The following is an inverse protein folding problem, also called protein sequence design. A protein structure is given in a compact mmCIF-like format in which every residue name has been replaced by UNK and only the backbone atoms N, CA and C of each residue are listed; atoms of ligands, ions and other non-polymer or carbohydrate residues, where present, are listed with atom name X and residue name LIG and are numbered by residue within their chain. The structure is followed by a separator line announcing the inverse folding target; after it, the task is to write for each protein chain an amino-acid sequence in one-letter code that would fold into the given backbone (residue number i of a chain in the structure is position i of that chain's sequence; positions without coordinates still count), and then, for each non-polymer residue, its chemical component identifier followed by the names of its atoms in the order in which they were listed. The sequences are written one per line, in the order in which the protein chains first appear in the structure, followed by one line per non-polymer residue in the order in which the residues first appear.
data_IF_742001719993
#
_entry.id   IF_742001719993
#
_cell.length_a   1.000
_cell.length_b   1.000
_cell.length_c   1.000
_cell.angle_alpha   90.00
_cell.angle_beta   90.00
_cell.angle_gamma   90.00
#
_symmetry.space_group_name_H-M   'P 1'
#
loop_
_entity.id
_entity.type
_entity.pdbx_description
1 polymer ?
#
# COMPACT_ATOMS: atom_id res chain seq x y z
N UNK A 1 -18.36 -15.01 0.10
CA UNK A 1 -18.22 -13.99 -0.14
C UNK A 1 -19.63 -13.64 -1.38
N UNK A 2 -19.82 -14.21 -2.29
CA UNK A 2 -20.83 -13.80 -2.86
C UNK A 2 -22.23 -13.96 -2.93
N UNK A 3 -22.90 -14.89 -1.76
CA UNK A 3 -23.97 -14.49 -0.95
C UNK A 3 -24.38 -13.57 -0.10
N UNK A 4 -22.87 -12.98 0.28
CA UNK A 4 -22.88 -11.58 1.10
C UNK A 4 -23.46 -10.26 -0.05
N UNK A 5 -22.75 -10.43 -1.01
CA UNK A 5 -22.30 -9.34 -2.05
C UNK A 5 -24.16 -9.33 -2.32
N UNK A 6 -24.54 -10.07 -2.95
CA UNK A 6 -25.42 -10.33 -3.65
C UNK A 6 -27.06 -10.04 -2.67
N UNK A 7 -26.57 -10.26 -1.06
CA UNK A 7 -27.79 -10.18 -0.26
C UNK A 7 -28.02 -8.86 -0.17
N UNK A 8 -26.55 -8.04 -0.40
CA UNK A 8 -26.54 -6.92 0.52
C UNK A 8 -27.53 -5.96 -0.69
N UNK A 9 -27.95 -6.15 -1.98
CA UNK A 9 -28.49 -5.09 -2.72
C UNK A 9 -28.58 -5.66 -4.26
N UNK A 10 -29.87 -5.95 -4.75
CA UNK A 10 -30.02 -6.12 -6.22
C UNK A 10 -29.53 -5.36 -7.43
N UNK A 11 -28.73 -4.51 -7.09
CA UNK A 11 -28.19 -3.86 -7.87
C UNK A 11 -26.52 -3.92 -7.93
N UNK A 12 -26.32 -4.90 -7.01
CA UNK A 12 -25.05 -5.31 -7.02
C UNK A 12 -24.67 -6.78 -7.73
N UNK A 13 -23.75 -6.32 -8.50
CA UNK A 13 -23.33 -7.39 -9.51
C UNK A 13 -21.90 -7.86 -9.51
N UNK A 14 -21.87 -9.09 -8.77
CA UNK A 14 -20.13 -9.75 -8.26
C UNK A 14 -19.63 -9.55 -10.16
N UNK A 15 -18.08 -9.41 -9.94
CA UNK A 15 -17.90 -9.60 -11.39
C UNK A 15 -16.48 -10.71 -11.54
N UNK A 16 -15.94 -10.71 -10.86
CA UNK A 16 -14.41 -11.28 -10.50
C UNK A 16 -14.41 -11.72 -8.66
N UNK A 17 -13.75 -12.78 -8.62
CA UNK A 17 -13.40 -13.01 -7.39
C UNK A 17 -12.67 -14.16 -6.85
N UNK A 18 -12.47 -14.88 -6.16
CA UNK A 18 -11.88 -16.38 -5.62
C UNK A 18 -11.70 -16.11 -4.32
N UNK A 19 -11.29 -17.21 -4.24
CA UNK A 19 -10.71 -17.42 -2.35
C UNK A 19 -9.25 -18.74 -2.26
N UNK A 20 -8.12 -18.66 -2.34
CA UNK A 20 -6.77 -19.27 -1.73
C UNK A 20 -6.25 -19.51 -0.77
N UNK A 21 -5.92 -20.59 -0.91
CA UNK A 21 -4.66 -21.31 0.45
C UNK A 21 -3.69 -21.89 0.12
N UNK A 22 -2.36 -21.70 0.49
CA UNK A 22 -1.43 -22.45 0.34
C UNK A 22 -0.55 -22.61 1.26
N UNK A 23 0.60 -23.42 1.17
CA UNK A 23 1.84 -23.38 1.80
C UNK A 23 3.49 -23.40 0.92
N UNK A 24 4.09 -22.91 1.47
CA UNK A 24 5.18 -22.88 1.04
C UNK A 24 6.59 -22.64 1.70
N UNK A 25 7.09 -24.32 1.62
CA UNK A 25 8.30 -24.35 2.62
C UNK A 25 9.52 -24.14 1.70
N UNK A 26 10.63 -23.67 2.17
CA UNK A 26 11.98 -22.88 1.85
C UNK A 26 13.04 -23.41 2.17
N UNK A 27 13.90 -24.08 1.55
CA UNK A 27 15.25 -24.17 2.47
C UNK A 27 16.55 -23.60 0.99
N UNK A 28 17.54 -23.11 1.97
CA UNK A 28 18.69 -22.77 1.58
C UNK A 28 19.69 -23.81 1.85
N UNK A 29 20.83 -23.69 0.81
CA UNK A 29 22.42 -23.83 1.77
C UNK A 29 23.08 -23.46 0.36
N UNK A 30 24.39 -23.37 1.23
CA UNK A 30 25.84 -22.76 0.30
C UNK A 30 27.14 -23.20 0.51
N UNK A 31 27.91 -23.27 0.16
CA UNK A 31 29.44 -23.37 0.22
C UNK A 31 30.02 -22.59 1.71
N UNK A 32 29.51 -21.42 1.73
CA UNK A 32 29.77 -20.74 3.40
C UNK A 32 29.04 -21.10 4.53
N UNK A 33 28.39 -22.01 4.20
CA UNK A 33 27.94 -22.95 5.53
C UNK A 33 26.66 -22.93 6.11
N UNK A 34 25.55 -21.98 5.34
CA UNK A 34 24.37 -21.59 5.33
C UNK A 34 23.61 -22.55 5.13
N UNK A 35 22.75 -23.08 5.88
CA UNK A 35 21.62 -24.03 5.73
C UNK A 35 20.44 -23.28 6.37
N UNK A 36 19.37 -22.92 6.04
CA UNK A 36 17.88 -22.80 6.47
C UNK A 36 16.88 -23.28 6.30
N UNK A 37 15.86 -23.49 6.68
CA UNK A 37 14.43 -24.03 6.49
C UNK A 37 13.12 -22.84 7.16
N UNK A 38 12.55 -22.67 6.43
CA UNK A 38 11.68 -21.74 6.43
C UNK A 38 9.62 -22.83 5.93
N UNK A 39 8.84 -22.20 6.23
CA UNK A 39 8.13 -22.45 6.36
C UNK A 39 6.63 -21.57 6.54
N UNK A 40 5.93 -21.23 5.26
CA UNK A 40 4.53 -20.21 5.93
C UNK A 40 3.31 -21.13 5.69
N UNK A 41 2.03 -20.59 5.50
CA UNK A 41 1.30 -20.08 5.20
C UNK A 41 0.28 -19.07 4.67
N UNK A 42 -0.55 -19.44 3.07
CA UNK A 42 -1.40 -18.29 3.60
C UNK A 42 -2.72 -18.66 3.10
N UNK A 43 -3.85 -17.61 3.57
CA UNK A 43 -5.03 -18.02 2.97
C UNK A 43 -5.65 -16.40 2.68
N UNK A 44 -6.78 -16.22 1.46
CA UNK A 44 -6.94 -15.30 1.04
C UNK A 44 -8.45 -15.21 0.22
N UNK A 45 -9.06 -14.58 -0.04
CA UNK A 45 -10.32 -14.28 -0.53
C UNK A 45 -10.61 -12.45 -1.11
N UNK A 46 -10.86 -12.60 -2.23
CA UNK A 46 -11.16 -11.40 -2.52
C UNK A 46 -12.63 -11.71 -3.40
N UNK A 47 -12.98 -10.42 -3.98
CA UNK A 47 -14.28 -9.94 -4.54
C UNK A 47 -14.75 -8.93 -4.80
N UNK A 48 -14.63 -8.33 -7.00
CA UNK A 48 -14.61 -7.20 -7.09
C UNK A 48 -16.45 -7.36 -7.72
N UNK A 49 -16.70 -6.23 -7.52
CA UNK A 49 -18.50 -6.15 -8.04
C UNK A 49 -19.06 -4.46 -8.46
N UNK A 50 -19.58 -4.29 -8.79
CA UNK A 50 -20.42 -3.25 -9.70
C UNK A 50 -21.57 -2.92 -8.75
N UNK A 51 -21.65 -2.06 -8.99
CA UNK A 51 -23.05 -1.78 -8.83
C UNK A 51 -23.95 -0.64 -10.29
N UNK A 52 -25.11 -1.75 -10.52
CA UNK A 52 -25.63 -0.99 -11.69
C UNK A 52 -27.56 -0.78 -11.04
N UNK A 53 -27.84 0.81 -11.72
CA UNK A 53 -28.64 1.14 -11.35
C UNK A 53 -29.75 1.56 -12.63
N UNK A 54 -30.29 1.08 -13.56
CA UNK A 54 -30.76 1.30 -14.68
C UNK A 54 -29.62 1.13 -15.70
N UNK A 55 -29.18 2.35 -16.31
CA UNK A 55 -28.06 2.57 -17.13
C UNK A 55 -27.15 2.97 -16.14
N UNK A 56 -26.85 3.27 -15.46
CA UNK A 56 -25.59 3.71 -14.46
C UNK A 56 -25.20 2.29 -13.73
N UNK A 57 -23.69 2.41 -14.11
CA UNK A 57 -22.67 1.24 -14.02
C UNK A 57 -22.23 2.24 -12.74
N UNK A 58 -21.42 1.54 -11.76
CA UNK A 58 -20.61 2.20 -11.23
C UNK A 58 -19.00 1.87 -11.75
N UNK A 59 -17.92 2.44 -11.27
CA UNK A 59 -16.45 1.94 -11.22
C UNK A 59 -16.42 0.24 -10.70
N UNK A 60 -15.25 -0.31 -11.01
CA UNK A 60 -15.51 -1.54 -10.20
C UNK A 60 -14.93 -1.33 -9.14
N UNK A 61 -15.61 -1.58 -8.12
CA UNK A 61 -14.95 -2.10 -6.39
C UNK A 61 -14.35 -3.23 -6.35
N UNK A 62 -13.53 -3.43 -5.02
CA UNK A 62 -13.03 -4.31 -4.89
C UNK A 62 -12.51 -4.48 -3.74
N UNK A 63 -12.77 -5.88 -2.74
CA UNK A 63 -12.38 -5.64 -1.43
C UNK A 63 -11.53 -7.89 -0.79
N UNK A 64 -10.39 -7.31 -0.43
CA UNK A 64 -9.43 -8.53 -0.17
C UNK A 64 -9.18 -8.65 1.10
N UNK A 65 -9.65 -9.65 1.67
CA UNK A 65 -8.70 -10.59 2.88
C UNK A 65 -7.52 -11.37 2.55
N UNK A 66 -6.73 -11.19 3.49
CA UNK A 66 -5.45 -12.43 3.10
C UNK A 66 -4.93 -12.41 4.74
N UNK A 67 -4.50 -13.76 5.54
CA UNK A 67 -3.86 -13.81 6.70
C UNK A 67 -2.98 -15.43 6.36
N UNK A 68 -1.80 -15.26 7.50
CA UNK A 68 -1.30 -16.35 7.07
C UNK A 68 -2.00 -17.41 7.99
N UNK A 69 -2.94 -17.37 8.87
CA UNK A 69 -3.81 -18.49 9.31
C UNK A 69 -5.38 -18.52 9.25
N UNK A 70 -6.74 -19.25 9.11
CA UNK A 70 -7.57 -19.10 9.28
C UNK A 70 -8.46 -17.53 9.49
N UNK A 71 -7.70 -16.53 9.80
CA UNK A 71 -8.51 -15.32 10.10
C UNK A 71 -8.71 -14.41 9.06
N UNK A 72 -9.35 -14.88 8.07
CA UNK A 72 -9.93 -14.09 6.61
C UNK A 72 -11.40 -14.60 7.31
N UNK A 73 -12.06 -13.46 6.95
CA UNK A 73 -13.55 -13.31 6.55
C UNK A 73 -13.82 -12.71 5.34
N UNK A 74 -14.34 -13.70 4.95
CA UNK A 74 -14.76 -14.11 3.55
C UNK A 74 -16.65 -13.00 3.18
N UNK A 75 -17.21 -13.36 4.53
CA UNK A 75 -18.73 -12.47 4.28
C UNK A 75 -18.05 -11.12 4.51
N UNK A 76 -17.25 -10.61 5.37
CA UNK A 76 -17.04 -9.04 4.93
C UNK A 76 -16.71 -8.70 4.36
N UNK A 77 -16.02 -9.66 3.33
CA UNK A 77 -15.21 -8.69 1.86
C UNK A 77 -16.59 -8.96 0.90
N UNK A 78 -17.58 -9.77 0.84
CA UNK A 78 -18.80 -9.73 0.36
C UNK A 78 -19.44 -8.47 0.77
N UNK A 79 -19.80 -7.99 1.96
CA UNK A 79 -20.42 -7.35 2.44
C UNK A 79 -19.55 -5.49 2.14
N UNK A 80 -18.74 -5.39 1.91
CA UNK A 80 -17.42 -4.37 1.99
C UNK A 80 -17.26 -4.13 -0.04
N UNK A 81 -17.31 -4.80 -0.40
CA UNK A 81 -17.24 -4.64 -1.58
C UNK A 81 -18.92 -4.12 -2.18
N UNK A 82 -19.86 -5.04 -1.99
CA UNK A 82 -21.40 -4.32 -2.29
C UNK A 82 -21.19 -3.11 -1.76
N UNK A 83 -21.21 -2.69 -0.43
CA UNK A 83 -21.07 -1.51 0.05
C UNK A 83 -20.35 -0.20 -0.84
N UNK A 84 -18.94 -0.71 -0.96
CA UNK A 84 -18.07 0.05 -1.58
C UNK A 84 -19.26 0.23 -2.98
N UNK A 85 -19.58 -0.52 -3.79
CA UNK A 85 -19.80 -0.17 -5.38
C UNK A 85 -21.41 0.70 -5.21
N UNK A 86 -21.70 0.34 -3.72
CA UNK A 86 -23.42 0.90 -4.06
C UNK A 86 -23.22 2.47 -3.45
N UNK A 87 -22.25 2.67 -2.88
CA UNK A 87 -21.86 4.06 -2.61
C UNK A 87 -21.33 5.38 -3.53
N UNK A 88 -21.17 3.71 -4.16
CA UNK A 88 -20.23 4.47 -5.98
C UNK A 88 -21.67 5.19 -7.00
N UNK A 89 -22.93 4.96 -6.72
CA UNK A 89 -24.15 5.14 -7.62
C UNK A 89 -24.11 6.47 -7.92
N UNK A 90 -23.96 7.19 -6.82
CA UNK A 90 -24.27 8.58 -6.67
C UNK A 90 -22.80 9.46 -6.82
N UNK A 91 -22.62 9.69 -8.25
CA UNK A 91 -21.87 10.61 -8.58
C UNK A 91 -21.74 11.72 -9.39
N UNK A 92 -21.17 13.31 -8.89
CA UNK A 92 -21.12 14.31 -9.19
C UNK A 92 -19.59 14.35 -9.75
N UNK A 93 -19.58 15.48 -10.68
CA UNK A 93 -18.70 16.25 -10.62
C UNK A 93 -17.59 16.97 -9.67
N UNK A 94 -16.41 17.20 -9.67
CA UNK A 94 -16.00 18.18 -8.77
C UNK A 94 -14.76 18.93 -9.71
N UNK A 95 -14.46 19.97 -8.74
CA UNK A 95 -13.47 21.18 -9.68
C UNK A 95 -12.27 21.00 -9.52
N UNK A 96 -11.32 21.11 -10.40
CA UNK A 96 -10.16 21.10 -10.49
C UNK A 96 -9.43 22.06 -9.27
N UNK A 97 -8.92 21.35 -8.20
CA UNK A 97 -8.47 22.19 -7.01
C UNK A 97 -7.49 21.34 -6.07
N UNK A 98 -6.85 22.55 -5.64
CA UNK A 98 -5.94 21.90 -4.34
C UNK A 98 -6.75 21.62 -2.99
N UNK A 99 -6.92 20.52 -2.57
CA UNK A 99 -7.48 20.22 -1.29
C UNK A 99 -6.71 19.13 -0.83
N UNK A 100 -7.11 18.91 0.75
CA UNK A 100 -7.03 17.62 1.46
C UNK A 100 -7.42 16.26 1.00
N UNK A 101 -6.71 15.53 1.19
CA UNK A 101 -7.51 14.13 0.78
C UNK A 101 -7.07 12.93 1.79
N UNK A 102 -7.86 11.84 2.23
CA UNK A 102 -7.35 10.71 2.95
C UNK A 102 -7.34 9.87 1.81
N UNK A 103 -5.64 9.26 2.11
CA UNK A 103 -5.15 8.06 1.34
C UNK A 103 -5.77 6.67 2.15
N UNK A 104 -6.69 5.48 1.29
CA UNK A 104 -6.97 4.45 2.07
C UNK A 104 -5.52 3.38 1.71
N UNK A 105 -5.48 2.46 2.59
CA UNK A 105 -4.09 1.40 2.47
C UNK A 105 -4.76 0.69 0.52
N UNK A 106 -5.46 0.41 -0.04
CA UNK A 106 -5.07 0.77 -1.33
C UNK A 106 -4.65 1.09 -1.57
N UNK A 107 -4.59 2.30 -1.79
CA UNK A 107 -4.57 3.69 -2.51
C UNK A 107 -3.11 3.67 -2.24
N UNK A 108 -2.61 3.98 -0.85
CA UNK A 108 -1.36 3.70 -0.17
C UNK A 108 -0.35 2.97 -1.06
N UNK A 109 -0.78 1.56 -1.45
CA UNK A 109 -0.22 0.21 -1.78
C UNK A 109 0.52 0.55 -3.08
N UNK A 110 -0.61 1.16 -4.11
CA UNK A 110 -0.24 1.18 -5.50
C UNK A 110 0.66 2.58 -5.50
N UNK A 111 0.26 3.55 -4.47
CA UNK A 111 1.46 4.92 -4.86
C UNK A 111 2.70 4.15 -4.24
N UNK A 112 2.63 3.79 -2.84
CA UNK A 112 4.36 3.73 -2.24
C UNK A 112 4.69 2.44 -3.09
N UNK A 113 4.05 1.52 -3.77
CA UNK A 113 5.20 0.39 -4.04
C UNK A 113 6.21 0.82 -5.42
N UNK A 114 5.33 1.75 -6.34
CA UNK A 114 5.92 2.11 -7.47
C UNK A 114 7.15 3.62 -6.94
N UNK A 115 6.81 4.09 -6.39
CA UNK A 115 7.53 5.25 -5.84
C UNK A 115 8.74 4.81 -4.51
N UNK A 116 8.42 4.98 -3.46
CA UNK A 116 9.04 5.40 -1.83
C UNK A 116 9.68 4.04 -1.92
N UNK A 117 8.91 2.86 -1.97
CA UNK A 117 9.15 1.58 -1.78
C UNK A 117 10.59 1.53 -2.85
N UNK A 118 10.71 1.67 -4.20
CA UNK A 118 11.81 1.84 -5.10
C UNK A 118 12.80 3.05 -4.81
N UNK A 119 12.34 3.54 -4.06
CA UNK A 119 13.92 5.07 -3.83
C UNK A 119 14.19 4.78 -2.88
N UNK A 120 14.10 3.56 -1.97
CA UNK A 120 14.82 3.24 -0.43
C UNK A 120 15.37 1.95 -0.79
N UNK A 121 15.55 1.19 -1.80
CA UNK A 121 16.29 0.12 -2.77
C UNK A 121 17.93 0.88 -2.70
N UNK A 122 18.76 0.13 -2.18
CA UNK A 122 20.14 0.20 -1.99
C UNK A 122 20.91 0.79 -4.03
N UNK A 123 20.18 -0.74 -4.47
CA UNK A 123 20.55 -0.79 -5.65
C UNK A 123 20.23 0.30 -6.51
N UNK A 124 19.01 1.41 -6.32
CA UNK A 124 18.14 2.31 -7.20
C UNK A 124 19.06 3.65 -6.66
N UNK A 125 19.61 3.62 -5.35
CA UNK A 125 20.09 5.01 -4.92
C UNK A 125 21.56 4.54 -5.75
N UNK A 126 22.53 3.63 -5.46
CA UNK A 126 23.02 3.28 -6.23
C UNK A 126 23.83 3.60 -7.60
N UNK A 127 22.93 3.20 -8.76
CA UNK A 127 22.33 3.35 -10.11
C UNK A 127 21.89 4.96 -9.96
N UNK A 128 22.08 6.16 -9.39
CA UNK A 128 21.33 7.46 -9.17
C UNK A 128 20.22 7.10 -9.66
N UNK A 129 19.60 6.34 -9.39
CA UNK A 129 17.74 6.29 -9.78
C UNK A 129 17.19 6.49 -8.56
N UNK A 130 17.10 6.68 -7.69
CA UNK A 130 16.63 7.21 -5.78
C UNK A 130 16.74 8.78 -6.32
N UNK A 131 16.07 9.48 -6.01
CA UNK A 131 16.55 10.95 -5.24
C UNK A 131 16.88 11.06 -3.98
N UNK A 132 17.10 9.70 -2.84
CA UNK A 132 17.26 9.65 -1.32
C UNK A 132 18.97 9.59 -1.62
N UNK A 133 19.70 9.74 -2.42
CA UNK A 133 21.55 9.62 -2.79
C UNK A 133 22.23 10.34 -2.26
N UNK A 134 22.75 10.06 -0.87
CA UNK A 134 23.53 11.07 0.21
C UNK A 134 22.16 11.78 1.09
N UNK A 135 21.21 11.49 1.23
CA UNK A 135 20.35 12.08 1.93
C UNK A 135 19.58 11.02 3.29
N UNK A 136 20.64 10.13 3.87
CA UNK A 136 20.60 9.84 5.13
C UNK A 136 21.09 11.18 5.97
N UNK A 137 19.81 10.89 6.93
CA UNK A 137 19.91 11.88 7.84
C UNK A 137 18.93 13.43 7.52
N UNK A 138 18.20 13.75 6.38
CA UNK A 138 18.02 14.46 5.89
C UNK A 138 16.17 14.61 6.55
N UNK A 139 15.35 15.37 6.28
CA UNK A 139 13.63 15.09 6.36
C UNK A 139 13.27 15.38 4.85
N UNK A 140 12.88 13.97 4.46
CA UNK A 140 12.60 13.44 3.89
C UNK A 140 10.69 13.57 3.85
N UNK A 141 10.24 13.32 5.07
CA UNK A 141 8.81 13.23 4.55
C UNK A 141 8.56 14.09 6.29
N UNK A 142 7.23 14.20 6.58
CA UNK A 142 6.26 14.57 8.01
C UNK A 142 6.45 13.61 8.83
N UNK A 143 6.77 14.92 10.08
CA UNK A 143 7.46 14.45 11.47
C UNK A 143 6.38 13.12 11.93
N UNK A 144 4.84 13.17 11.23
CA UNK A 144 4.28 12.51 11.77
C UNK A 144 4.04 10.95 11.23
N UNK A 145 5.19 10.91 9.97
CA UNK A 145 5.49 9.04 9.55
C UNK A 145 6.85 8.85 10.53
N UNK A 146 6.50 7.70 10.72
CA UNK A 146 7.75 6.04 10.95
C UNK A 146 7.39 5.21 10.24
N UNK A 147 8.34 4.97 9.93
CA UNK A 147 8.31 3.85 8.30
C UNK A 147 9.62 2.55 9.01
N UNK A 148 8.74 1.38 9.24
CA UNK A 148 10.16 0.41 9.08
C UNK A 148 10.04 -0.50 7.73
N UNK A 149 10.82 -1.30 7.58
CA UNK A 149 10.74 -2.37 6.64
C UNK A 149 11.03 -3.58 7.78
N UNK A 150 10.04 -4.65 8.03
CA UNK A 150 9.88 -5.52 8.84
C UNK A 150 9.86 -6.95 8.57
N UNK A 151 10.68 -7.77 8.48
CA UNK A 151 11.03 -8.96 7.98
C UNK A 151 10.25 -9.72 8.76
N UNK A 152 10.05 -9.90 10.10
CA UNK A 152 9.36 -10.78 11.32
C UNK A 152 8.75 -10.05 12.11
N UNK A 153 7.74 -9.38 10.83
CA UNK A 153 6.24 -8.90 11.97
C UNK A 153 5.58 -10.06 11.72
N UNK A 154 5.22 -9.98 13.37
CA UNK A 154 4.28 -11.03 13.71
C UNK A 154 2.85 -11.38 12.66
N UNK A 155 3.08 -12.26 12.00
CA UNK A 155 1.76 -12.78 11.30
C UNK A 155 1.78 -12.38 9.75
N UNK A 156 2.31 -11.15 9.32
CA UNK A 156 3.02 -10.43 8.47
C UNK A 156 3.02 -11.25 6.81
N UNK A 157 2.65 -10.74 6.08
CA UNK A 157 1.90 -11.82 4.73
C UNK A 157 3.71 -12.11 4.15
N UNK A 158 4.70 -11.30 4.08
CA UNK A 158 6.30 -11.22 3.80
C UNK A 158 7.15 -11.89 4.80
N UNK A 159 6.72 -12.19 6.24
CA UNK A 159 7.80 -12.89 7.08
C UNK A 159 8.15 -13.88 6.60
N UNK A 160 10.00 -14.01 6.98
CA UNK A 160 10.02 -15.23 6.92
C UNK A 160 11.48 -15.23 7.53
N UNK A 161 12.31 -16.55 8.42
CA UNK A 161 13.34 -15.96 9.23
C UNK A 161 14.67 -15.69 8.45
N UNK A 162 15.00 -16.14 6.83
CA UNK A 162 15.90 -15.36 5.99
C UNK A 162 15.16 -15.00 4.49
N UNK A 163 16.20 -14.03 3.73
CA UNK A 163 16.04 -13.80 2.98
C UNK A 163 16.53 -14.98 1.97
N UNK A 164 16.28 -14.22 -0.03
CA UNK A 164 16.90 -15.26 -0.79
C UNK A 164 17.96 -15.64 -0.65
N UNK A 165 19.05 -15.09 -0.19
CA UNK A 165 20.59 -15.38 0.20
C UNK A 165 20.95 -15.90 1.60
N UNK A 166 19.60 -16.50 2.41
CA UNK A 166 20.09 -16.76 3.53
C UNK A 166 20.44 -16.02 4.46
N UNK A 167 20.22 -14.36 3.97
CA UNK A 167 20.71 -13.34 5.53
C UNK A 167 19.87 -13.92 6.26
N UNK A 168 19.84 -13.58 7.92
CA UNK A 168 18.55 -13.52 8.33
C UNK A 168 17.67 -12.33 8.41
N UNK A 169 16.71 -11.88 8.05
CA UNK A 169 16.00 -11.15 8.14
C UNK A 169 15.56 -10.08 9.67
N UNK A 170 15.29 -8.95 9.45
CA UNK A 170 15.36 -8.11 10.20
C UNK A 170 14.14 -7.34 10.38
N UNK A 171 14.07 -6.32 11.67
CA UNK A 171 13.49 -5.00 11.28
C UNK A 171 14.56 -3.64 11.07
N UNK A 172 14.10 -3.19 9.45
CA UNK A 172 15.12 -1.85 9.62
C UNK A 172 13.87 -0.78 9.47
N UNK A 173 14.62 0.35 10.33
CA UNK A 173 14.16 1.72 10.47
C UNK A 173 14.53 2.07 9.27
N UNK A 174 13.93 2.70 8.30
CA UNK A 174 13.76 3.14 6.98
C UNK A 174 13.73 4.73 7.43
N UNK A 175 12.60 5.28 7.71
CA UNK A 175 12.42 6.77 8.11
C UNK A 175 11.79 6.84 9.62
N UNK A 176 12.15 7.42 10.27
CA UNK A 176 11.99 7.83 11.93
C UNK A 176 11.44 8.97 12.10
N UNK A 177 10.34 9.79 12.32
CA UNK A 177 9.79 11.12 12.55
C UNK A 177 9.94 12.10 11.04
N UNK A 178 9.83 11.23 10.02
CA UNK A 178 10.24 12.11 8.63
C UNK A 178 11.75 11.84 8.43
N UNK A 179 12.66 11.56 8.89
CA UNK A 179 14.03 11.42 8.41
C UNK A 179 14.24 10.28 7.90
N UNK A 180 15.01 10.02 6.86
CA UNK A 180 15.67 9.10 6.19
C UNK A 180 16.72 8.53 7.00
N UNK A 181 17.08 7.10 7.47
CA UNK A 181 17.62 6.65 8.10
C UNK A 181 18.36 5.38 7.58
N UNK A 182 17.56 4.74 6.32
CA UNK A 182 18.29 3.74 6.08
C UNK A 182 18.25 3.53 4.80
N UNK A 183 18.76 2.77 3.94
CA UNK A 183 18.20 1.87 2.70
C UNK A 183 18.01 0.38 2.74
N UNK A 184 17.38 -0.50 1.89
CA UNK A 184 17.13 -1.52 2.27
C UNK A 184 18.56 -2.30 1.55
N UNK A 185 18.93 -3.32 1.43
CA UNK A 185 19.91 -3.32 0.89
C UNK A 185 19.76 -5.54 0.87
N UNK A 186 20.69 -6.07 -0.34
CA UNK A 186 21.05 -7.71 -0.42
C UNK A 186 22.42 -7.41 0.01
N UNK A 187 23.03 -8.44 -0.59
CA UNK A 187 24.46 -8.52 -0.08
C UNK A 187 25.44 -7.85 -0.79
N UNK A 188 24.98 -7.99 -1.97
CA UNK A 188 25.57 -7.05 -3.66
C UNK A 188 25.90 -5.59 -2.71
N UNK A 189 24.56 -5.21 -2.99
CA UNK A 189 24.07 -3.77 -2.57
C UNK A 189 25.14 -3.36 -1.44
N UNK A 190 25.12 -3.88 -0.27
CA UNK A 190 25.53 -3.80 0.89
C UNK A 190 27.27 -3.69 1.19
N UNK A 191 27.80 -4.53 0.27
CA UNK A 191 29.02 -4.99 0.24
C UNK A 191 29.86 -3.80 -0.83
N UNK A 192 29.16 -3.59 -1.64
CA UNK A 192 29.62 -2.37 -2.48
C UNK A 192 29.26 -1.06 -1.68
N UNK A 193 28.48 -0.73 -0.61
CA UNK A 193 28.64 0.55 0.52
C UNK A 193 29.63 0.33 1.57
N UNK A 194 30.44 -1.39 1.84
CA UNK A 194 31.20 -2.02 3.28
C UNK A 194 30.12 -1.66 3.93
N UNK A 195 28.42 -1.43 4.26
CA UNK A 195 27.65 -1.72 5.15
C UNK A 195 27.09 -3.58 5.38
N UNK A 196 26.10 -3.85 5.98
CA UNK A 196 25.53 -5.32 6.01
C UNK A 196 24.25 -5.38 5.58
N UNK A 197 23.58 -6.58 4.82
CA UNK A 197 22.42 -6.63 4.18
C UNK A 197 21.65 -6.24 5.68
N UNK A 198 20.49 -6.27 4.54
CA UNK A 198 19.28 -5.79 5.91
C UNK A 198 18.27 -6.99 5.44
N UNK A 199 18.68 -7.86 5.14
CA UNK A 199 17.48 -8.92 4.48
C UNK A 199 16.56 -8.93 3.79
N UNK A 200 17.10 -8.48 2.70
CA UNK A 200 15.83 -7.75 1.44
C UNK A 200 16.18 -8.53 0.29
N UNK A 201 17.24 -9.44 0.10
CA UNK A 201 17.09 -10.22 -0.70
C UNK A 201 15.82 -11.04 -1.34
N UNK A 202 15.48 -10.97 -2.67
CA UNK A 202 14.34 -11.38 -3.21
C UNK A 202 14.67 -12.34 -4.22
N UNK A 203 14.32 -13.48 -3.94
CA UNK A 203 14.54 -14.74 -5.64
C UNK A 203 13.25 -14.57 -6.16
N UNK A 204 12.84 -14.60 -7.94
CA UNK A 204 11.79 -15.15 -7.86
C UNK A 204 11.65 -16.70 -8.86
N UNK A 205 12.88 -17.43 -8.47
CA UNK A 205 13.28 -18.65 -8.12
C UNK A 205 14.73 -18.80 -7.62
N UNK A 206 14.78 -20.18 -7.78
CA UNK A 206 16.16 -20.79 -7.32
C UNK A 206 17.59 -20.59 -8.68
N UNK A 207 16.89 -20.23 -9.67
CA UNK A 207 17.66 -19.93 -11.18
C UNK A 207 18.49 -18.15 -10.92
N UNK A 208 17.33 -17.48 -9.95
CA UNK A 208 17.19 -16.27 -10.28
C UNK A 208 18.02 -15.65 -9.71
N UNK A 209 19.22 -14.41 -9.88
CA UNK A 209 19.31 -13.77 -9.44
C UNK A 209 18.92 -12.68 -8.50
N UNK A 210 19.32 -12.49 -7.03
CA UNK A 210 18.50 -11.46 -5.84
C UNK A 210 18.19 -10.22 -6.91
N UNK A 211 17.12 -9.81 -6.15
CA UNK A 211 16.63 -8.18 -6.38
C UNK A 211 15.96 -7.45 -4.85
N UNK A 212 16.28 -6.14 -5.05
CA UNK A 212 16.01 -5.79 -3.36
C UNK A 212 14.63 -5.61 -3.34
N UNK A 213 13.89 -6.50 -2.25
CA UNK A 213 12.68 -6.10 -2.10
C UNK A 213 12.25 -6.35 -0.96
N UNK A 214 10.96 -5.16 -0.99
CA UNK A 214 10.70 -4.68 0.93
C UNK A 214 10.07 -6.31 1.64
N UNK A 215 9.95 -6.23 2.71
CA UNK A 215 9.29 -7.18 3.22
C UNK A 215 8.14 -6.77 3.75
N UNK A 216 7.74 -6.45 5.11
CA UNK A 216 6.35 -6.09 5.37
C UNK A 216 7.24 -4.49 6.03
N UNK A 217 6.59 -3.44 4.67
CA UNK A 217 7.10 -2.25 4.48
C UNK A 217 5.64 -1.38 5.86
N UNK A 218 5.95 -0.67 6.79
CA UNK A 218 5.65 -0.41 7.17
C UNK A 218 4.87 0.79 8.09
N UNK A 219 3.81 1.45 8.00
CA UNK A 219 3.67 3.12 8.61
C UNK A 219 3.41 2.56 9.97
N UNK A 220 3.73 3.30 10.85
CA UNK A 220 3.26 3.30 12.02
C UNK A 220 2.44 3.66 12.27
N UNK A 221 1.34 3.17 13.12
CA UNK A 221 -0.15 3.83 13.23
C UNK A 221 -0.25 5.12 14.16
N UNK A 222 -1.06 5.48 14.26
CA UNK A 222 -1.32 6.84 14.63
C UNK A 222 -2.27 6.43 15.76
N UNK A 223 -3.21 7.60 16.58
CA UNK A 223 -4.26 7.14 17.50
C UNK A 223 -5.41 7.56 17.22
N UNK A 224 -5.25 8.20 15.76
CA UNK A 224 -6.90 8.49 15.24
C UNK A 224 -7.85 7.25 14.56
N UNK A 225 -9.26 7.10 15.03
CA UNK A 225 -9.85 6.35 14.02
C UNK A 225 -10.30 6.52 12.66
N UNK A 226 -10.90 5.94 12.13
CA UNK A 226 -11.41 6.28 10.30
C UNK A 226 -12.52 7.56 10.68
N UNK A 227 -13.50 7.52 11.71
CA UNK A 227 -14.52 8.38 11.56
C UNK A 227 -13.21 10.30 12.10
N UNK A 228 -12.53 9.60 13.36
CA UNK A 228 -11.70 11.21 13.76
C UNK A 228 -11.09 11.48 12.59
N UNK A 229 -10.10 10.85 11.67
CA UNK A 229 -9.56 10.98 10.52
C UNK A 229 -10.81 11.98 9.35
N UNK A 230 -11.93 11.58 9.13
CA UNK A 230 -12.94 12.07 8.41
C UNK A 230 -13.58 13.67 9.09
N UNK A 231 -13.44 13.74 10.47
CA UNK A 231 -13.75 14.68 10.94
C UNK A 231 -12.55 15.94 10.74
N UNK A 232 -11.41 15.36 10.78
CA UNK A 232 -10.52 16.56 10.12
C UNK A 232 -10.42 16.84 9.18
N UNK A 233 -11.60 16.56 8.18
CA UNK A 233 -11.55 16.98 6.91
C UNK A 233 -13.22 18.10 6.41
N UNK A 234 -12.64 19.38 6.76
CA UNK A 234 -14.02 20.27 6.33
C UNK A 234 -14.57 19.56 5.38
N UNK A 235 -13.84 19.90 3.97
CA UNK A 235 -14.03 19.55 2.22
C UNK A 235 -12.72 19.05 2.10
N UNK A 236 -13.20 17.46 1.52
CA UNK A 236 -11.84 16.36 0.79
C UNK A 236 -12.63 15.68 -0.14
N UNK A 237 -11.13 14.94 -0.01
CA UNK A 237 -11.72 13.17 -0.90
C UNK A 237 -10.78 12.31 0.08
N UNK A 238 -11.97 11.30 0.14
CA UNK A 238 -11.28 10.18 0.61
C UNK A 238 -10.88 8.85 -0.86
N UNK A 239 -9.63 8.85 -1.11
CA UNK A 239 -8.99 8.32 -2.25
C UNK A 239 -9.00 6.20 -1.96
N UNK A 240 -9.66 5.77 -2.47
CA UNK A 240 -9.83 4.40 -2.51
C UNK A 240 -9.00 3.80 -3.01
N UNK A 241 -9.08 3.73 -4.46
CA UNK A 241 -7.38 3.07 -4.88
C UNK A 241 -7.50 3.83 -5.88
N UNK A 242 -6.22 3.67 -6.77
CA UNK A 242 -5.70 4.44 -7.82
C UNK A 242 -4.96 3.45 -8.73
N UNK A 243 -5.66 3.78 -9.81
CA UNK A 243 -5.16 3.10 -11.27
C UNK A 243 -3.94 4.56 -12.13
N UNK A 244 -3.20 3.45 -12.48
CA UNK A 244 -1.92 3.72 -13.09
C UNK A 244 -0.63 4.24 -12.34
N UNK A 245 -0.51 3.98 -10.91
CA UNK A 245 0.67 3.84 -10.58
C UNK A 245 1.54 3.66 -11.04
N UNK A 246 1.74 2.45 -11.74
CA UNK A 246 2.83 1.93 -12.16
C UNK A 246 3.90 2.54 -13.04
N UNK A 247 3.03 3.74 -14.07
CA UNK A 247 3.58 4.75 -14.82
C UNK A 247 3.99 5.59 -13.92
N UNK A 248 4.61 5.62 -12.65
CA UNK A 248 4.82 6.87 -11.82
C UNK A 248 6.43 6.45 -12.24
N UNK A 249 7.11 7.76 -12.08
CA UNK A 249 8.35 8.05 -11.95
C UNK A 249 8.92 7.98 -10.68
N UNK A 250 9.94 6.31 -10.75
CA UNK A 250 10.45 6.10 -8.67
C UNK A 250 11.73 7.37 -9.03
N UNK A 251 12.31 7.74 -10.37
CA UNK A 251 13.25 8.36 -9.62
C UNK A 251 13.43 9.96 -9.75
N UNK A 252 12.21 10.56 -10.00
CA UNK A 252 11.65 12.01 -9.52
C UNK A 252 10.76 11.75 -8.28
N UNK A 253 9.84 11.12 -8.39
CA UNK A 253 8.76 10.81 -7.89
C UNK A 253 7.56 11.64 -8.54
N UNK A 254 7.69 11.79 -9.53
CA UNK A 254 6.35 12.02 -10.18
C UNK A 254 4.87 11.12 -10.66
N UNK A 255 3.70 11.60 -9.95
CA UNK A 255 3.19 10.77 -10.74
C UNK A 255 1.66 11.53 -10.86
N UNK A 256 0.96 10.57 -11.71
CA UNK A 256 -0.46 10.83 -12.35
C UNK A 256 -1.34 9.56 -12.62
N UNK A 257 -2.26 9.99 -11.88
CA UNK A 257 -2.95 8.64 -11.61
C UNK A 257 -4.90 8.92 -11.38
N UNK A 258 -5.18 7.90 -11.55
CA UNK A 258 -6.78 7.93 -11.73
C UNK A 258 -6.93 7.44 -10.84
N UNK A 259 -7.83 8.29 -9.38
CA UNK A 259 -9.04 8.04 -8.29
C UNK A 259 -9.93 7.34 -8.88
N UNK A 260 -10.12 5.89 -7.96
CA UNK A 260 -11.58 5.23 -8.20
C UNK A 260 -11.64 4.18 -7.64
N UNK A 261 -12.80 3.95 -6.87
CA UNK A 261 -13.65 4.99 -6.30
C UNK A 261 -12.96 6.39 -5.71
N UNK A 262 -13.77 7.73 -5.52
CA UNK A 262 -13.54 8.65 -4.90
C UNK A 262 -14.30 9.39 -4.58
N UNK A 263 -14.49 9.85 -2.97
CA UNK A 263 -15.88 10.31 -2.59
C UNK A 263 -15.14 11.36 -2.03
N UNK A 264 -16.43 12.47 -2.66
CA UNK A 264 -16.04 14.26 -1.86
C UNK A 264 -16.78 13.57 -0.67
N UNK A 265 -15.89 15.03 0.29
CA UNK A 265 -16.06 14.77 2.49
C UNK A 265 -16.27 16.40 2.53
N UNK A 266 -17.52 16.08 3.03
CA UNK A 266 -17.68 17.74 3.55
C UNK A 266 -18.03 17.23 4.44
N UNK A 267 -17.21 18.00 6.08
CA UNK A 267 -17.94 18.73 7.41
C UNK A 267 -17.44 16.85 7.80
N UNK A 268 -16.59 16.00 7.60
CA UNK A 268 -16.75 14.85 7.95
C UNK A 268 -17.67 13.62 6.87
N UNK A 269 -18.53 14.40 6.69
CA UNK A 269 -19.33 12.83 5.67
C UNK A 269 -19.02 12.77 4.36
N UNK A 270 -19.28 11.81 4.06
CA UNK A 270 -19.17 11.41 2.25
C UNK A 270 -20.78 12.14 1.90
N UNK A 271 -20.23 13.01 0.81
CA UNK A 271 -21.69 13.45 0.14
C UNK A 271 -22.10 12.82 -1.16
N UNK A 272 -20.81 12.19 -2.09
CA UNK A 272 -20.93 11.56 -3.34
C UNK A 272 -19.72 10.93 -3.51
N UNK A 273 -19.92 10.38 -4.61
CA UNK A 273 -18.79 9.46 -5.27
C UNK A 273 -18.33 10.61 -6.49
N UNK A 274 -16.97 10.48 -6.69
CA UNK A 274 -16.82 11.08 -7.93
C UNK A 274 -16.14 10.71 -9.07
N UNK A 275 -16.46 11.12 -10.39
CA UNK A 275 -15.83 9.97 -11.77
C UNK A 275 -14.89 10.75 -12.34
N UNK A 276 -13.90 10.09 -12.45
CA UNK A 276 -13.08 11.12 -13.35
C UNK A 276 -12.00 11.94 -12.73
N UNK A 277 -11.46 11.23 -11.47
CA UNK A 277 -10.94 11.97 -10.88
C UNK A 277 -9.31 11.78 -10.83
N UNK A 278 -8.28 13.00 -10.99
CA UNK A 278 -6.96 12.53 -11.48
C UNK A 278 -6.00 13.12 -10.42
N UNK A 279 -5.24 12.43 -9.86
CA UNK A 279 -4.26 13.03 -8.46
C UNK A 279 -2.73 13.31 -9.46
N UNK A 280 -2.55 14.63 -9.72
CA UNK A 280 -1.01 14.28 -10.01
C UNK A 280 -0.05 15.47 -9.27
N UNK A 281 0.92 14.87 -9.14
CA UNK A 281 2.08 15.34 -7.93
C UNK A 281 3.20 14.50 -8.23
N UNK A 282 4.05 15.22 -6.94
CA UNK A 282 5.17 14.19 -6.24
C UNK A 282 4.75 13.60 -4.81
N UNK A 283 5.12 12.39 -4.87
CA UNK A 283 5.23 11.30 -3.83
C UNK A 283 6.11 11.87 -2.48
N UNK A 284 7.18 12.66 -2.66
CA UNK A 284 8.11 12.74 -1.38
C UNK A 284 7.37 14.33 -1.20
N UNK A 285 6.47 15.06 -1.99
CA UNK A 285 5.92 16.35 -1.28
C UNK A 285 4.69 15.77 -0.98
N UNK A 286 4.20 14.80 -1.26
CA UNK A 286 2.67 13.91 -0.19
C UNK A 286 2.96 13.84 0.69
N UNK A 287 4.11 13.15 0.86
CA UNK A 287 4.52 12.47 2.52
C UNK A 287 4.94 13.51 2.92
N UNK A 288 5.79 14.83 2.80
CA UNK A 288 6.17 16.36 3.83
C UNK A 288 4.57 16.51 4.11
N UNK A 289 3.50 16.29 3.45
CA UNK A 289 1.96 17.02 3.76
C UNK A 289 1.10 15.94 4.22
N UNK A 290 1.87 14.61 4.90
CA UNK A 290 0.45 14.01 6.14
C UNK A 290 0.60 15.08 7.01
N UNK A 291 -0.49 14.91 7.43
CA UNK A 291 -1.20 15.59 8.81
C UNK A 291 -1.63 14.83 9.52
N UNK A 292 -2.21 13.32 9.43
CA UNK A 292 -2.78 12.88 10.03
C UNK A 292 -2.21 11.69 9.96
N UNK A 293 -1.93 10.14 10.50
CA UNK A 293 -2.11 9.33 10.48
C UNK A 293 -3.00 8.05 11.39
N UNK A 294 -3.78 7.54 10.96
CA UNK A 294 -4.63 6.68 11.42
C UNK A 294 -4.54 5.56 12.10
N UNK A 295 -5.46 4.78 12.77
CA UNK A 295 -5.10 3.69 13.49
C UNK A 295 -5.53 2.61 13.43
N UNK A 296 -6.82 2.38 11.72
CA UNK A 296 -6.96 1.27 11.51
C UNK A 296 -5.94 0.43 10.34
N UNK A 297 -5.00 -0.30 10.82
CA UNK A 297 -3.90 -0.77 10.10
C UNK A 297 -4.27 -2.01 9.24
N UNK A 298 -3.88 -2.32 7.98
CA UNK A 298 -4.17 -3.54 7.37
C UNK A 298 -2.88 -3.93 6.59
N UNK A 299 -3.07 -5.26 6.24
CA UNK A 299 -1.89 -5.20 5.10
C UNK A 299 -2.04 -5.77 3.89
N UNK A 300 -1.97 -4.64 3.05
CA UNK A 300 -1.90 -4.63 1.75
C UNK A 300 -0.62 -5.14 0.74
N UNK A 301 -0.48 -7.06 0.33
CA UNK A 301 0.70 -7.07 -0.24
C UNK A 301 1.73 -6.62 0.90
N UNK A 302 2.72 -6.56 0.50
CA UNK A 302 3.82 -6.04 1.22
C UNK A 302 3.83 -4.51 2.13
N UNK A 303 3.23 -3.76 1.61
CA UNK A 303 2.52 -2.50 2.64
C UNK A 303 1.77 -3.07 3.92
N UNK A 304 2.06 -2.52 5.11
CA UNK A 304 0.82 -2.39 6.41
C UNK A 304 0.79 -1.09 6.61
N UNK A 305 -0.47 -0.38 6.75
CA UNK A 305 -0.86 0.53 6.95
C UNK A 305 -2.18 1.05 7.37
N UNK A 306 -1.85 1.96 8.04
CA UNK A 306 -3.37 2.78 8.50
C UNK A 306 -3.82 3.90 7.00
N UNK A 307 -5.10 4.56 6.86
CA UNK A 307 -5.50 5.27 6.29
C UNK A 307 -4.45 6.98 6.79
N UNK A 308 -3.90 7.63 5.93
CA UNK A 308 -3.23 8.92 5.92
C UNK A 308 -4.59 9.99 5.33
N UNK A 309 -3.91 11.20 6.33
CA UNK A 309 -4.88 12.47 5.44
C UNK A 309 -3.29 13.23 5.01
N UNK A 310 -3.48 13.69 4.27
CA UNK A 310 -2.52 14.28 3.20
C UNK A 310 -3.10 15.56 2.86
N UNK A 311 -2.55 16.74 3.43
CA UNK A 311 -2.87 18.38 3.13
C UNK A 311 -2.18 18.79 1.84
N UNK A 312 -2.92 19.72 0.87
CA UNK A 312 -2.40 20.21 -0.22
C UNK A 312 -1.86 19.13 -1.62
N UNK A 313 -2.79 18.54 -1.49
CA UNK A 313 -2.94 17.37 -2.92
C UNK A 313 -3.99 18.01 -4.26
N UNK A 314 -2.78 18.42 -5.20
CA UNK A 314 -3.77 18.58 -6.65
C UNK A 314 -4.48 18.04 -6.76
N UNK A 315 -5.91 18.22 -7.13
CA UNK A 315 -6.63 17.28 -7.93
C UNK A 315 -7.80 17.90 -9.39
N UNK A 316 -7.55 17.06 -9.74
CA UNK A 316 -8.33 17.38 -11.09
C UNK A 316 -9.67 16.60 -11.36
N UNK A 317 -10.58 17.62 -11.39
CA UNK A 317 -11.42 16.94 -11.95
C UNK A 317 -12.29 17.21 -13.14
N UNK A 318 -13.09 16.95 -13.55
CA UNK A 318 -13.70 16.62 -15.05
C UNK A 318 -15.17 16.96 -15.01
#
# INVERSE_FOLDING_TARGET
MLDAAIKADKKVLPIEGGAGAGSLKTAIANSNGILGFDEGTMIECSLATVAKDGKKVTPVCFEFNAARNYAVNPEWVGKEAARLSLSALKTKRIETKTTKIILTQFALQELLYFTLINAVKADNVQREQSPFKGKIGDKVASDNLTIYDDGLYPGGLRTSIFDGEGVPKQQTLVVEKGILRNFLYDNYAAKKEGVKSTGNASRAGYLSTPSIEANNFRITPGNKSEEQLMDEVDEGLVIYYLQGAHSSNPVSGEFSVVATPAWKVKKGEIVHCSRGVMLAGNIFEVLKNVSVVGNNVRQMGQLVTPWILVENVRVIGK
#
